data_IF_877634828828
#
_entry.id   IF_877634828828
#
_cell.length_a   1.000
_cell.length_b   1.000
_cell.length_c   1.000
_cell.angle_alpha   90.00
_cell.angle_beta   90.00
_cell.angle_gamma   90.00
#
_symmetry.space_group_name_H-M   'P 1'
#
loop_
_entity.id
_entity.type
_entity.pdbx_description
1 polymer ?
#
# COMPACT_ATOMS: atom_id res chain seq x y z
N UNK A 1 22.78 -18.19 -2.96
CA UNK A 1 23.24 -16.89 -2.91
C UNK A 1 21.82 -16.07 -2.88
N UNK A 2 22.29 -15.60 -1.32
CA UNK A 2 21.46 -14.94 -0.51
C UNK A 2 21.07 -13.73 -1.05
N UNK A 3 20.21 -13.20 -1.19
CA UNK A 3 19.76 -11.88 -1.10
C UNK A 3 20.59 -10.84 -0.04
N UNK A 4 21.50 -9.58 -0.38
CA UNK A 4 22.10 -9.14 0.72
C UNK A 4 20.84 -8.25 1.34
N UNK A 5 20.80 -8.43 2.78
CA UNK A 5 20.05 -7.93 3.91
C UNK A 5 20.21 -6.52 3.41
N UNK A 6 18.58 -5.88 3.51
CA UNK A 6 18.50 -4.39 3.02
C UNK A 6 19.40 -3.44 4.36
N UNK A 7 20.43 -2.80 3.63
CA UNK A 7 20.70 -1.85 4.50
C UNK A 7 20.17 -0.43 5.42
N UNK A 8 20.60 0.09 6.44
CA UNK A 8 19.89 0.69 7.35
C UNK A 8 18.95 1.87 6.12
N UNK A 9 20.07 2.39 5.87
CA UNK A 9 19.38 3.24 4.86
C UNK A 9 18.47 3.10 3.57
N UNK A 10 18.80 1.97 3.05
CA UNK A 10 17.56 1.62 2.40
C UNK A 10 16.18 1.52 3.03
N UNK A 11 15.96 0.91 3.89
CA UNK A 11 15.36 1.04 5.05
C UNK A 11 14.59 2.11 5.40
N UNK A 12 15.71 2.91 5.79
CA UNK A 12 15.08 4.16 6.59
C UNK A 12 14.39 5.45 5.06
N UNK A 13 15.07 5.08 3.72
CA UNK A 13 14.37 5.95 3.27
C UNK A 13 12.97 5.20 2.44
N UNK A 14 13.02 3.40 2.62
CA UNK A 14 11.49 2.99 2.52
C UNK A 14 10.29 3.41 3.74
N UNK A 15 10.61 3.80 4.76
CA UNK A 15 9.95 4.12 6.04
C UNK A 15 9.82 5.59 5.56
N UNK A 16 10.45 6.48 5.36
CA UNK A 16 10.11 7.78 5.07
C UNK A 16 9.03 7.54 3.64
N UNK A 17 9.75 7.25 3.00
CA UNK A 17 8.72 7.27 2.00
C UNK A 17 6.89 6.95 1.85
N UNK A 18 6.88 5.92 2.68
CA UNK A 18 5.75 4.92 3.45
C UNK A 18 5.10 5.91 4.04
N UNK A 19 5.84 6.59 5.28
CA UNK A 19 5.04 7.90 5.78
C UNK A 19 4.69 8.98 5.42
N UNK A 20 5.44 9.52 4.14
CA UNK A 20 4.99 10.49 3.45
C UNK A 20 3.72 10.67 2.67
N UNK A 21 3.83 9.39 1.79
CA UNK A 21 2.86 8.98 1.22
C UNK A 21 1.65 8.77 1.98
N UNK A 22 1.49 8.15 3.17
CA UNK A 22 0.26 8.19 4.44
C UNK A 22 -0.10 9.48 4.89
N UNK A 23 0.73 10.15 5.55
CA UNK A 23 0.44 11.47 5.21
C UNK A 23 -0.31 12.46 4.45
N UNK A 24 0.02 12.05 2.82
CA UNK A 24 -0.34 12.59 1.72
C UNK A 24 -2.04 12.29 1.89
N UNK A 25 -1.86 10.79 1.58
CA UNK A 25 -3.30 10.75 2.14
C UNK A 25 -4.31 10.55 3.26
N UNK A 26 -3.98 11.43 4.05
CA UNK A 26 -4.78 11.77 4.98
C UNK A 26 -5.19 12.93 4.60
N UNK A 27 -4.86 13.93 3.69
CA UNK A 27 -5.17 15.01 3.28
C UNK A 27 -5.50 15.68 4.57
N UNK A 28 -4.77 16.01 5.18
CA UNK A 28 -4.58 17.26 6.52
C UNK A 28 -4.68 18.44 6.40
N UNK A 29 -4.59 19.24 4.57
CA UNK A 29 -4.91 20.15 3.78
C UNK A 29 -6.09 20.29 3.62
N UNK A 30 -6.96 19.42 3.64
CA UNK A 30 -8.68 18.68 3.55
C UNK A 30 -8.81 19.64 2.12
N UNK A 31 -8.08 18.96 1.09
CA UNK A 31 -8.21 19.79 -0.30
C UNK A 31 -7.96 21.12 -0.21
N UNK A 32 -7.89 21.73 0.34
CA UNK A 32 -7.00 23.84 0.69
C UNK A 32 -6.14 24.08 -0.45
N UNK A 33 -4.66 22.82 -0.28
CA UNK A 33 -3.60 23.25 -1.23
C UNK A 33 -3.38 21.85 -2.12
N UNK A 34 -4.99 21.85 -3.21
CA UNK A 34 -4.23 21.00 -4.53
C UNK A 34 -2.86 21.67 -5.22
N UNK A 35 -2.17 20.47 -5.96
CA UNK A 35 -0.79 20.70 -6.50
C UNK A 35 -1.32 20.16 -8.04
N UNK A 36 -2.29 19.88 -8.47
CA UNK A 36 -3.17 19.36 -9.40
C UNK A 36 -4.59 19.49 -9.25
N UNK A 37 -4.91 19.65 -10.19
CA UNK A 37 -6.39 19.88 -10.67
C UNK A 37 -7.53 18.41 -10.43
N UNK A 38 -7.61 18.24 -9.25
CA UNK A 38 -8.34 17.06 -8.72
C UNK A 38 -9.83 16.97 -9.32
N UNK A 39 -10.73 17.71 -10.23
CA UNK A 39 -11.76 17.60 -10.76
C UNK A 39 -12.16 17.45 -12.22
N UNK A 40 -11.49 17.01 -12.72
CA UNK A 40 -11.39 15.83 -14.00
C UNK A 40 -11.12 14.24 -13.73
N UNK A 41 -12.82 13.92 -13.88
CA UNK A 41 -12.77 12.31 -13.87
C UNK A 41 -11.92 11.80 -14.96
N UNK A 42 -11.43 10.47 -14.62
CA UNK A 42 -10.17 9.70 -15.21
C UNK A 42 -8.38 10.29 -14.73
N UNK A 43 -8.59 11.32 -14.11
CA UNK A 43 -7.30 12.30 -14.09
C UNK A 43 -7.20 12.56 -12.49
N UNK A 44 -7.90 12.99 -12.21
CA UNK A 44 -7.65 14.18 -10.89
C UNK A 44 -7.95 12.86 -9.21
N UNK A 45 -6.76 12.06 -9.32
CA UNK A 45 -6.39 11.47 -8.33
C UNK A 45 -5.05 10.68 -8.13
N UNK A 46 -4.41 10.61 -9.26
CA UNK A 46 -3.43 9.67 -9.91
C UNK A 46 -2.44 9.97 -9.39
N UNK A 47 -1.71 10.60 -8.34
CA UNK A 47 -0.98 10.96 -7.07
C UNK A 47 -1.46 10.79 -5.65
N UNK A 48 -2.64 10.18 -5.32
CA UNK A 48 -3.26 9.40 -4.28
C UNK A 48 -2.98 8.25 -5.09
N UNK A 49 -3.22 7.45 -5.74
CA UNK A 49 -2.93 6.43 -6.13
C UNK A 49 -1.61 5.65 -6.25
N UNK A 50 -1.28 6.50 -6.63
CA UNK A 50 0.97 6.29 -6.53
C UNK A 50 0.73 6.45 -4.67
N UNK A 51 0.49 7.31 -4.12
CA UNK A 51 0.53 7.12 -2.75
C UNK A 51 0.03 6.03 -2.34
N UNK A 52 -1.06 5.65 -2.60
CA UNK A 52 -1.12 4.09 -1.71
C UNK A 52 -0.59 2.50 -2.55
N UNK A 53 0.13 3.11 -3.66
CA UNK A 53 0.93 1.98 -4.26
C UNK A 53 2.25 2.07 -2.90
N UNK A 54 2.82 3.35 -2.93
CA UNK A 54 3.81 3.43 -1.97
C UNK A 54 3.42 3.04 -0.82
N UNK A 55 2.67 3.29 0.17
CA UNK A 55 2.51 3.19 1.07
C UNK A 55 2.45 1.41 1.37
N UNK A 56 2.18 0.96 0.23
CA UNK A 56 1.20 -0.94 0.64
C UNK A 56 2.81 -1.37 0.24
N UNK A 57 3.51 -0.71 -0.46
CA UNK A 57 5.06 -1.35 -1.35
C UNK A 57 5.47 -1.12 0.07
N UNK A 58 5.75 0.08 0.57
CA UNK A 58 6.70 0.21 2.19
C UNK A 58 6.15 -0.84 2.77
N UNK A 59 5.14 -0.79 3.53
CA UNK A 59 4.40 -2.34 4.03
C UNK A 59 5.14 -3.08 4.22
N UNK A 60 4.92 -3.75 2.90
CA UNK A 60 5.38 -5.38 2.18
C UNK A 60 6.82 -5.45 2.17
N UNK A 61 7.54 -4.51 2.69
CA UNK A 61 9.34 -4.08 2.21
C UNK A 61 9.55 -4.24 3.50
N UNK A 62 8.43 -4.10 5.18
CA UNK A 62 8.63 -4.14 6.48
C UNK A 62 8.05 -5.89 6.76
N UNK A 63 7.61 -6.51 5.48
CA UNK A 63 6.69 -7.45 6.04
C UNK A 63 5.51 -7.84 6.19
N UNK A 64 4.68 -6.67 6.01
CA UNK A 64 3.51 -6.43 6.27
C UNK A 64 2.59 -6.22 5.35
N UNK A 65 2.30 -7.25 4.38
CA UNK A 65 1.24 -7.45 3.62
C UNK A 65 -0.41 -7.23 3.73
N UNK A 66 -0.75 -6.31 3.67
CA UNK A 66 -2.12 -5.65 3.86
C UNK A 66 -2.86 -7.03 2.98
N UNK A 67 -3.02 -7.31 1.69
CA UNK A 67 -3.61 -7.93 1.09
C UNK A 67 -4.06 -9.34 1.50
N UNK A 68 -3.13 -10.26 2.54
CA UNK A 68 -3.47 -11.22 3.37
C UNK A 68 -4.92 -10.61 3.81
N UNK A 69 -4.85 -9.66 4.44
CA UNK A 69 -6.43 -9.34 5.14
C UNK A 69 -7.65 -9.40 4.46
N UNK A 70 -7.69 -9.11 2.65
CA UNK A 70 -8.34 -9.22 1.98
C UNK A 70 -8.55 -10.53 1.18
N UNK A 71 -7.64 -11.65 1.69
CA UNK A 71 -7.77 -13.38 0.88
C UNK A 71 -8.70 -13.96 1.76
N UNK A 72 -10.07 -13.78 1.23
CA UNK A 72 -10.78 -14.85 1.91
C UNK A 72 -10.43 -16.21 1.81
N UNK A 73 -10.47 -16.89 2.79
CA UNK A 73 -10.45 -18.00 3.36
C UNK A 73 -11.18 -19.15 2.37
N UNK A 74 -11.34 -19.20 0.92
CA UNK A 74 -11.77 -20.64 0.53
C UNK A 74 -10.94 -21.79 1.44
N UNK A 75 -12.07 -22.07 1.86
CA UNK A 75 -11.98 -23.40 2.89
C UNK A 75 -11.93 -24.89 1.77
N UNK A 76 -11.16 -25.59 2.53
CA UNK A 76 -10.80 -26.45 1.38
C UNK A 76 -12.63 -27.34 1.35
N UNK A 77 -12.48 -27.97 0.23
CA UNK A 77 -14.48 -28.46 0.03
C UNK A 77 -14.64 -29.58 0.92
N UNK A 78 -16.08 -29.27 1.09
CA UNK A 78 -16.42 -30.69 2.73
C UNK A 78 -16.28 -31.72 1.91
N UNK A 79 -15.47 -32.84 2.74
CA UNK A 79 -15.39 -33.55 2.25
C UNK A 79 -16.70 -34.86 1.49
N UNK A 80 -17.05 -35.23 0.67
CA UNK A 80 -18.15 -35.79 0.03
C UNK A 80 -18.99 -36.99 1.50
N UNK A 81 -20.14 -36.70 1.64
CA UNK A 81 -20.46 -37.68 2.77
C UNK A 81 -20.03 -39.50 2.01
N UNK A 82 -19.62 -40.05 3.21
CA UNK A 82 -19.46 -41.19 3.37
C UNK A 82 -20.63 -41.88 3.06
N UNK A 83 -21.07 -42.82 1.76
CA UNK A 83 -21.52 -43.80 1.28
C UNK A 83 -21.73 -45.34 2.65
#
# INVERSE_FOLDING_TARGET
MGEPEPSATRSLGVALAGLLGALYLLNPTAGLFELLPDNLPLIGNLDEAAAVVLVIGALRYFGIDLTRAFRQRGGPPADPPAE
#
